data_IF_878419142419
#
_entry.id   IF_878419142419
#
_cell.length_a   1.000
_cell.length_b   1.000
_cell.length_c   1.000
_cell.angle_alpha   90.00
_cell.angle_beta   90.00
_cell.angle_gamma   90.00
#
_symmetry.space_group_name_H-M   'P 1'
#
loop_
_entity.id
_entity.type
_entity.pdbx_description
1 polymer ?
#
# COMPACT_ATOMS: atom_id res chain seq x y z
N UNK A 1 -29.86 42.24 -17.39
CA UNK A 1 -30.17 41.05 -18.13
C UNK A 1 -28.96 40.68 -18.68
N UNK A 2 -27.91 39.84 -17.73
CA UNK A 2 -26.60 39.32 -19.15
C UNK A 2 -26.76 37.69 -18.57
N UNK A 3 -27.39 37.31 -19.68
CA UNK A 3 -27.16 35.73 -19.70
C UNK A 3 -25.76 35.38 -20.63
N UNK A 4 -25.35 34.80 -18.86
CA UNK A 4 -23.57 33.48 -19.03
C UNK A 4 -24.07 32.15 -19.27
N UNK A 5 -23.88 31.98 -20.85
CA UNK A 5 -24.13 30.80 -21.30
C UNK A 5 -22.93 29.64 -21.31
N UNK A 6 -22.98 29.08 -19.63
CA UNK A 6 -21.51 28.36 -19.91
C UNK A 6 -21.99 26.63 -20.65
N UNK A 7 -20.71 26.51 -21.33
CA UNK A 7 -20.31 25.56 -22.45
C UNK A 7 -19.69 24.38 -21.64
N UNK A 8 -20.80 23.71 -21.15
CA UNK A 8 -20.00 22.65 -20.30
C UNK A 8 -19.36 21.95 -21.44
N UNK A 9 -17.67 21.65 -21.24
CA UNK A 9 -17.11 20.73 -22.20
C UNK A 9 -16.72 19.64 -21.37
N UNK A 10 -17.50 18.37 -21.93
CA UNK A 10 -17.05 16.99 -21.32
C UNK A 10 -15.94 16.72 -21.21
N UNK A 11 -15.47 15.60 -20.07
CA UNK A 11 -13.52 15.40 -20.35
C UNK A 11 -14.44 13.98 -20.35
N UNK A 12 -13.75 13.67 -21.43
CA UNK A 12 -13.76 11.97 -21.31
C UNK A 12 -12.84 11.77 -19.91
N UNK A 13 -13.03 10.45 -19.53
CA UNK A 13 -12.04 9.62 -18.25
C UNK A 13 -10.42 9.58 -19.05
N UNK A 14 -10.09 9.50 -20.53
CA UNK A 14 -8.70 9.57 -20.64
C UNK A 14 -8.28 11.04 -20.20
N UNK A 15 -8.57 11.82 -21.02
CA UNK A 15 -8.36 13.35 -20.57
C UNK A 15 -8.42 13.78 -19.02
N UNK A 16 -9.03 13.24 -18.27
CA UNK A 16 -8.92 13.57 -16.86
C UNK A 16 -7.49 12.61 -16.40
N UNK A 17 -7.53 11.63 -16.76
CA UNK A 17 -5.78 11.13 -16.39
C UNK A 17 -4.63 11.67 -16.92
N UNK A 18 -4.90 12.02 -17.88
CA UNK A 18 -3.73 12.88 -18.29
C UNK A 18 -3.39 13.69 -18.11
N UNK A 19 -4.19 14.85 -17.30
CA UNK A 19 -4.20 15.97 -16.29
C UNK A 19 -4.03 15.62 -14.92
N UNK A 20 -4.50 14.61 -14.87
CA UNK A 20 -3.61 14.56 -13.05
C UNK A 20 -2.08 13.81 -13.27
N UNK A 21 -1.52 12.91 -14.43
CA UNK A 21 -0.41 12.85 -14.52
C UNK A 21 0.47 14.27 -14.95
N UNK A 22 0.29 14.89 -15.49
CA UNK A 22 0.65 16.47 -16.01
C UNK A 22 0.67 16.78 -14.73
N UNK A 23 -0.26 17.14 -14.22
CA UNK A 23 -0.39 17.83 -12.46
C UNK A 23 0.68 17.28 -11.58
N UNK A 24 0.87 15.89 -11.48
CA UNK A 24 1.93 15.16 -10.59
C UNK A 24 3.35 15.72 -11.15
N UNK A 25 3.76 15.43 -12.85
CA UNK A 25 5.05 15.95 -13.05
C UNK A 25 4.90 17.07 -13.06
N UNK A 26 4.34 18.44 -12.99
CA UNK A 26 4.87 19.51 -12.71
C UNK A 26 5.18 19.70 -10.83
N UNK A 27 4.19 19.21 -10.02
CA UNK A 27 4.57 19.14 -8.72
C UNK A 27 6.11 18.44 -8.34
N UNK A 28 6.62 17.36 -9.42
CA UNK A 28 7.62 16.74 -9.08
C UNK A 28 8.86 17.72 -9.09
N UNK A 29 9.06 18.21 -10.84
CA UNK A 29 9.53 19.48 -11.01
C UNK A 29 9.73 20.85 -10.11
N UNK A 30 8.46 20.87 -9.36
CA UNK A 30 8.74 22.49 -8.06
C UNK A 30 9.56 21.39 -7.21
N UNK A 31 9.38 20.15 -6.78
CA UNK A 31 9.68 19.78 -5.57
C UNK A 31 11.59 19.31 -6.23
N UNK A 32 11.99 19.22 -7.14
CA UNK A 32 13.53 19.00 -7.30
C UNK A 32 14.02 20.15 -7.77
N UNK A 33 13.54 21.07 -7.56
CA UNK A 33 13.85 22.89 -8.32
C UNK A 33 14.18 23.08 -6.93
N UNK A 34 13.38 22.99 -5.55
CA UNK A 34 13.81 23.23 -3.84
C UNK A 34 14.98 22.85 -3.23
N UNK A 35 15.60 21.84 -3.84
CA UNK A 35 16.57 21.15 -3.32
C UNK A 35 17.98 22.15 -2.73
N UNK A 36 17.67 22.03 -1.46
CA UNK A 36 18.92 22.87 -0.89
C UNK A 36 20.32 22.00 -0.57
N UNK A 37 21.17 22.24 -1.10
CA UNK A 37 22.39 21.27 -1.45
C UNK A 37 22.86 20.89 0.41
N UNK A 38 23.53 19.63 0.07
CA UNK A 38 24.10 19.67 1.33
C UNK A 38 24.69 20.24 1.93
N UNK A 39 25.21 21.00 1.52
CA UNK A 39 26.52 22.09 1.34
C UNK A 39 25.92 23.83 2.00
N UNK A 40 24.67 23.87 1.56
CA UNK A 40 23.68 24.59 2.51
C UNK A 40 23.19 24.51 3.75
N UNK A 41 22.68 23.04 4.20
CA UNK A 41 22.34 22.45 5.13
C UNK A 41 23.47 22.84 6.54
N UNK A 42 24.75 22.15 6.11
CA UNK A 42 25.78 21.97 6.49
C UNK A 42 26.20 23.45 7.18
N UNK A 43 26.22 24.30 6.33
CA UNK A 43 26.33 25.86 6.50
C UNK A 43 25.02 26.66 7.55
N UNK A 44 24.17 26.20 7.20
CA UNK A 44 22.46 26.84 8.08
C UNK A 44 23.07 26.05 9.34
N UNK A 45 23.00 24.27 9.83
CA UNK A 45 23.29 24.50 10.75
C UNK A 45 24.58 24.37 11.76
N UNK A 46 25.50 24.61 11.04
CA UNK A 46 26.81 24.90 11.59
C UNK A 46 26.98 26.42 12.33
N UNK A 47 26.55 27.13 12.18
CA UNK A 47 26.21 28.50 12.63
C UNK A 47 25.10 28.18 13.97
N UNK A 48 24.15 27.64 13.99
CA UNK A 48 23.36 26.95 15.00
C UNK A 48 24.43 26.40 16.09
N UNK A 49 25.12 25.37 15.82
CA UNK A 49 25.96 25.02 16.66
C UNK A 49 26.71 25.78 17.81
N UNK A 50 27.39 26.61 16.76
CA UNK A 50 28.40 27.75 17.45
C UNK A 50 27.97 28.42 18.43
N UNK A 51 26.17 28.88 18.43
CA UNK A 51 25.75 29.64 19.40
C UNK A 51 25.32 28.89 20.87
N UNK A 52 25.30 27.94 20.87
CA UNK A 52 25.04 26.65 22.07
C UNK A 52 26.45 26.44 22.98
N UNK A 53 27.58 26.46 22.85
CA UNK A 53 28.85 25.95 23.09
C UNK A 53 29.41 26.86 24.15
N UNK A 54 28.91 28.31 24.26
CA UNK A 54 29.61 29.59 24.91
C UNK A 54 28.70 29.87 26.41
N UNK A 55 27.76 29.07 26.77
CA UNK A 55 27.06 29.58 27.44
C UNK A 55 26.85 28.16 28.71
N UNK A 56 27.66 27.24 28.28
CA UNK A 56 28.09 26.00 29.46
C UNK A 56 29.13 26.02 30.25
N UNK A 57 29.86 26.89 30.24
CA UNK A 57 31.51 26.44 31.11
C UNK A 57 31.51 27.64 32.85
N UNK A 58 30.54 27.83 33.18
CA UNK A 58 30.42 28.49 34.25
C UNK A 58 29.36 28.38 35.24
N UNK A 59 29.44 26.93 35.94
CA UNK A 59 28.99 26.36 36.91
C UNK A 59 29.70 25.18 37.35
N UNK A 60 30.81 24.94 38.29
CA UNK A 60 31.04 24.23 38.85
C UNK A 60 30.58 23.78 40.39
N UNK A 61 31.13 22.90 41.06
CA UNK A 61 31.22 22.40 42.64
C UNK A 61 29.50 22.88 43.00
N UNK A 62 28.92 21.76 43.97
CA UNK A 62 28.66 22.12 45.47
C UNK A 62 27.26 21.94 45.46
N UNK A 63 26.82 20.29 46.16
CA UNK A 63 25.95 20.34 46.97
C UNK A 63 25.50 19.02 47.09
N UNK A 64 25.24 17.93 47.90
CA UNK A 64 24.76 16.97 47.59
C UNK A 64 22.88 16.92 48.15
N UNK A 65 22.36 16.45 47.36
CA UNK A 65 20.90 16.12 48.11
C UNK A 65 19.99 15.08 47.57
N UNK A 66 19.99 13.93 48.51
CA UNK A 66 19.34 12.67 47.50
C UNK A 66 18.14 12.42 47.66
N UNK A 67 17.92 12.25 46.10
CA UNK A 67 16.78 12.25 45.15
C UNK A 67 16.78 10.48 44.86
N UNK A 68 16.03 9.62 45.26
CA UNK A 68 16.27 8.33 44.97
C UNK A 68 14.84 8.03 43.70
N UNK A 69 15.45 8.47 42.59
CA UNK A 69 14.53 8.25 41.37
C UNK A 69 15.32 6.71 41.42
N UNK A 70 14.18 5.49 41.74
CA UNK A 70 14.79 4.08 41.65
C UNK A 70 14.10 3.92 40.15
N UNK A 71 14.76 4.25 38.81
CA UNK A 71 14.78 3.82 37.79
C UNK A 71 15.59 2.38 37.68
N UNK A 72 14.28 1.71 37.37
CA UNK A 72 14.67 -0.09 37.21
C UNK A 72 15.49 -0.18 36.27
N UNK A 73 16.43 -0.24 36.13
CA UNK A 73 17.39 -0.65 34.90
C UNK A 73 17.05 -2.31 34.53
N UNK A 74 15.63 -2.36 33.57
CA UNK A 74 15.83 -3.59 32.80
C UNK A 74 17.00 -4.04 32.26
N UNK A 75 18.44 -4.55 32.46
CA UNK A 75 19.55 -5.53 31.89
C UNK A 75 18.97 -6.49 31.09
N UNK A 76 18.00 -5.74 30.03
CA UNK A 76 17.88 -6.52 28.51
C UNK A 76 18.71 -5.76 27.50
N UNK A 77 19.64 -6.63 26.75
CA UNK A 77 20.53 -5.98 26.13
C UNK A 77 19.89 -6.09 24.50
N UNK A 78 18.72 -5.35 25.02
CA UNK A 78 17.74 -5.06 23.42
C UNK A 78 17.73 -3.55 23.17
N UNK A 79 18.83 -4.01 22.20
CA UNK A 79 18.25 -2.24 21.14
C UNK A 79 16.77 -1.65 20.75
N UNK A 80 16.56 -1.17 21.49
CA UNK A 80 15.05 -0.25 21.31
C UNK A 80 15.28 1.07 20.21
N UNK A 81 14.75 0.65 19.57
CA UNK A 81 13.95 2.17 18.26
C UNK A 81 13.09 2.59 18.36
N UNK A 82 13.19 4.08 18.71
CA UNK A 82 12.06 4.76 19.40
C UNK A 82 11.27 5.56 17.65
N UNK A 83 10.25 5.33 17.33
CA UNK A 83 9.57 6.42 16.18
C UNK A 83 9.17 7.29 16.31
N UNK A 84 8.98 8.15 16.36
CA UNK A 84 7.93 9.37 16.33
C UNK A 84 6.65 9.50 15.33
N UNK A 85 5.41 9.47 15.76
CA UNK A 85 4.65 9.11 15.05
C UNK A 85 3.80 11.20 15.18
N UNK A 86 3.17 11.82 14.36
CA UNK A 86 2.67 13.23 14.45
C UNK A 86 1.25 12.56 15.04
N UNK A 87 0.51 11.65 14.36
CA UNK A 87 -0.82 11.33 15.44
C UNK A 87 -1.05 9.68 15.08
N UNK A 88 -2.55 9.17 15.91
CA UNK A 88 -2.28 7.79 15.98
C UNK A 88 -2.95 7.03 14.58
N UNK A 89 -2.44 5.99 14.28
CA UNK A 89 -2.52 5.31 12.90
C UNK A 89 -4.84 4.84 13.39
N UNK A 90 -4.88 4.98 12.36
CA UNK A 90 -6.68 4.97 12.70
C UNK A 90 -6.75 2.97 12.56
N UNK A 91 -5.80 2.43 11.70
CA UNK A 91 -6.09 1.15 11.93
C UNK A 91 -4.65 0.50 11.93
N UNK A 92 -4.47 -0.51 12.13
CA UNK A 92 -3.23 -1.57 11.78
C UNK A 92 -3.47 -2.60 10.53
N UNK A 93 -4.66 -2.36 9.83
CA UNK A 93 -4.65 -3.70 8.78
C UNK A 93 -4.21 -2.76 7.17
N UNK A 94 -3.25 -3.35 7.52
CA UNK A 94 -2.14 -2.72 6.42
C UNK A 94 -3.05 -3.19 5.21
N UNK A 95 -3.70 -4.41 4.87
CA UNK A 95 -3.78 -4.91 3.71
C UNK A 95 -4.89 -3.79 2.73
N UNK A 96 -5.63 -2.97 3.88
CA UNK A 96 -6.65 -2.08 3.25
C UNK A 96 -6.71 -0.25 3.59
N UNK A 97 -5.48 -0.19 4.37
CA UNK A 97 -5.34 1.10 4.37
C UNK A 97 -3.96 2.03 3.54
N UNK A 98 -4.15 2.91 2.91
CA UNK A 98 -3.15 3.63 1.72
C UNK A 98 -2.41 4.79 2.54
N UNK A 99 -2.57 4.97 3.91
CA UNK A 99 -1.48 6.05 4.52
C UNK A 99 -0.39 5.53 4.88
N UNK A 100 1.03 6.56 4.71
CA UNK A 100 1.45 6.52 5.63
C UNK A 100 2.30 5.99 6.31
N UNK A 101 1.10 6.36 7.47
CA UNK A 101 1.58 6.17 8.75
C UNK A 101 1.29 4.48 9.42
N UNK A 102 0.22 4.06 8.81
CA UNK A 102 0.05 2.65 9.13
C UNK A 102 0.89 1.72 8.45
N UNK A 103 1.09 2.60 6.99
CA UNK A 103 2.51 2.16 5.72
C UNK A 103 3.79 1.38 6.75
N UNK A 104 4.48 2.39 7.44
CA UNK A 104 5.32 2.51 8.27
C UNK A 104 5.09 1.29 9.44
N UNK A 105 4.42 1.79 9.97
CA UNK A 105 3.93 0.48 11.21
C UNK A 105 4.25 -0.83 10.33
N UNK A 106 3.34 -1.23 9.45
CA UNK A 106 3.41 -2.62 8.58
C UNK A 106 4.62 -2.77 8.20
N UNK A 107 5.13 -2.21 7.92
CA UNK A 107 6.40 -2.54 7.24
C UNK A 107 7.84 -2.90 8.49
N UNK A 108 7.76 -2.28 9.65
CA UNK A 108 8.36 -2.69 10.67
C UNK A 108 7.70 -4.40 11.65
N UNK A 109 6.40 -4.83 10.65
CA UNK A 109 5.86 -6.05 11.42
C UNK A 109 5.92 -7.03 10.68
N UNK A 110 5.79 -7.27 8.99
CA UNK A 110 5.36 -7.90 8.04
C UNK A 110 6.43 -8.08 7.22
N UNK A 111 7.16 -9.40 6.97
CA UNK A 111 8.11 -8.82 5.94
C UNK A 111 7.23 -9.03 4.36
N UNK A 112 7.69 -8.87 3.65
CA UNK A 112 7.91 -8.62 1.95
C UNK A 112 8.10 -10.06 1.14
N UNK A 113 7.88 -10.47 -0.06
CA UNK A 113 8.50 -11.36 -0.62
C UNK A 113 10.08 -10.63 -1.13
N UNK A 114 10.51 -9.89 -1.62
CA UNK A 114 11.55 -9.18 -1.83
C UNK A 114 11.45 -8.18 -0.85
N UNK A 115 12.71 -7.24 -0.87
CA UNK A 115 13.17 -6.11 0.23
C UNK A 115 14.26 -5.76 -1.14
N UNK A 116 14.43 -4.06 -0.51
CA UNK A 116 15.51 -3.39 -1.30
C UNK A 116 16.22 -3.06 -0.61
N UNK A 117 17.59 -2.77 -0.42
CA UNK A 117 18.60 -3.03 0.16
C UNK A 117 18.53 -0.89 0.41
N UNK A 118 19.87 -0.29 0.99
CA UNK A 118 19.64 1.70 1.11
C UNK A 118 20.86 1.63 0.03
N UNK A 119 20.84 1.15 -1.74
CA UNK A 119 21.19 1.32 -2.68
C UNK A 119 20.11 1.19 -3.83
N UNK A 120 18.85 0.30 -3.43
CA UNK A 120 18.19 0.17 -4.28
C UNK A 120 18.01 -1.39 -5.14
N UNK A 121 18.80 -2.09 -4.74
CA UNK A 121 19.24 -3.33 -5.01
C UNK A 121 18.51 -4.29 -4.46
N UNK A 122 17.34 -5.46 -5.51
CA UNK A 122 16.64 -6.13 -4.89
C UNK A 122 17.46 -7.17 -3.83
N UNK A 123 16.93 -7.72 -2.95
CA UNK A 123 17.13 -8.44 -1.59
C UNK A 123 16.28 -9.90 -1.37
N UNK A 124 16.47 -10.70 -1.27
CA UNK A 124 15.42 -11.77 -1.07
C UNK A 124 14.61 -11.47 0.67
N UNK A 125 13.22 -11.44 0.27
CA UNK A 125 12.78 -10.98 1.89
C UNK A 125 12.71 -12.49 2.14
N UNK A 126 11.15 -12.94 1.98
CA UNK A 126 10.39 -14.16 2.64
C UNK A 126 10.79 -15.12 1.00
N UNK A 127 10.54 -14.59 0.04
CA UNK A 127 11.30 -15.24 -1.50
C UNK A 127 12.99 -15.39 -1.00
N UNK A 128 13.47 -16.58 -1.28
CA UNK A 128 14.84 -16.85 -1.64
C UNK A 128 15.36 -17.20 -2.65
N UNK A 129 14.05 -17.07 -3.89
CA UNK A 129 15.12 -17.07 -5.44
C UNK A 129 13.63 -16.56 -6.01
N UNK A 130 13.69 -16.17 -7.57
CA UNK A 130 12.76 -16.18 -8.14
C UNK A 130 12.60 -15.91 -9.52
N UNK A 131 11.41 -16.25 -10.66
CA UNK A 131 11.95 -16.60 -12.12
C UNK A 131 10.84 -15.87 -12.75
N UNK A 132 11.41 -15.64 -13.72
CA UNK A 132 10.15 -14.59 -14.62
C UNK A 132 9.96 -15.23 -16.07
N UNK A 133 8.66 -15.64 -16.04
CA UNK A 133 8.04 -16.20 -17.68
C UNK A 133 7.58 -15.11 -18.64
N UNK A 134 8.42 -14.33 -19.34
CA UNK A 134 7.94 -13.59 -20.47
C UNK A 134 6.88 -14.30 -21.05
N UNK A 135 6.64 -15.36 -21.71
CA UNK A 135 6.00 -15.84 -22.42
C UNK A 135 3.91 -16.54 -22.27
N UNK A 136 4.30 -16.51 -20.54
CA UNK A 136 3.06 -16.63 -19.92
C UNK A 136 3.07 -15.46 -19.20
N UNK A 137 4.01 -14.45 -18.91
CA UNK A 137 3.66 -13.44 -17.98
C UNK A 137 3.67 -13.55 -16.46
N UNK A 138 4.02 -14.90 -16.00
CA UNK A 138 4.34 -15.25 -14.83
C UNK A 138 5.38 -14.84 -13.84
N UNK A 139 5.50 -14.44 -12.50
CA UNK A 139 6.33 -14.56 -11.54
C UNK A 139 6.08 -15.87 -10.71
N UNK A 140 7.38 -17.06 -10.58
CA UNK A 140 7.22 -17.29 -9.82
C UNK A 140 8.48 -17.28 -8.38
N UNK A 141 8.01 -17.42 -7.27
CA UNK A 141 8.48 -17.27 -6.12
C UNK A 141 8.70 -18.40 -5.16
N UNK A 142 10.20 -18.61 -4.80
CA UNK A 142 10.26 -19.64 -3.96
C UNK A 142 10.50 -19.38 -2.67
N UNK A 143 9.33 -19.56 -1.57
CA UNK A 143 9.42 -19.05 -0.17
C UNK A 143 10.66 -20.06 0.86
N UNK A 144 11.30 -19.13 1.94
CA UNK A 144 11.81 -19.96 2.89
C UNK A 144 10.61 -20.50 3.95
N UNK A 145 11.52 -21.19 4.65
CA UNK A 145 10.45 -21.68 5.87
C UNK A 145 10.54 -20.28 6.85
N UNK A 146 9.11 -19.88 7.26
CA UNK A 146 9.29 -19.10 8.36
C UNK A 146 7.91 -19.27 9.13
N UNK A 147 7.99 -18.58 9.81
CA UNK A 147 6.26 -18.57 10.56
C UNK A 147 5.68 -17.05 11.24
N UNK A 148 4.53 -17.21 11.12
CA UNK A 148 4.34 -15.79 11.83
C UNK A 148 4.06 -15.97 13.23
N UNK A 149 4.79 -15.18 14.63
CA UNK A 149 4.54 -15.08 15.70
C UNK A 149 3.73 -13.96 15.87
N UNK A 150 3.47 -13.98 17.38
CA UNK A 150 2.59 -12.98 18.12
C UNK A 150 3.65 -12.04 18.42
N UNK A 151 3.13 -10.93 19.15
CA UNK A 151 3.35 -9.93 20.02
C UNK A 151 4.83 -10.24 21.03
N UNK A 152 4.76 -11.48 21.24
CA UNK A 152 5.94 -11.97 22.11
C UNK A 152 6.67 -13.01 21.63
N UNK A 153 6.82 -13.11 20.35
CA UNK A 153 7.41 -14.00 19.54
C UNK A 153 7.18 -15.56 19.80
N UNK A 154 6.01 -15.77 20.18
CA UNK A 154 5.59 -16.91 20.38
C UNK A 154 4.86 -18.12 18.63
N UNK A 155 5.30 -18.93 18.28
CA UNK A 155 5.05 -18.86 16.85
C UNK A 155 3.64 -19.59 16.99
N UNK A 156 2.66 -18.96 16.14
CA UNK A 156 1.23 -18.99 15.31
C UNK A 156 0.92 -20.28 14.92
N UNK A 157 1.65 -20.01 13.53
CA UNK A 157 2.04 -20.67 12.20
C UNK A 157 2.45 -20.68 11.60
N UNK A 158 3.13 -21.63 10.45
CA UNK A 158 3.73 -21.46 9.08
C UNK A 158 3.30 -20.41 8.66
N UNK A 159 4.08 -19.45 7.95
CA UNK A 159 3.82 -18.75 6.39
C UNK A 159 3.64 -19.58 5.58
N UNK A 160 3.30 -19.43 4.54
CA UNK A 160 2.70 -20.34 3.59
C UNK A 160 1.89 -19.71 1.90
N UNK A 161 2.75 -19.87 0.80
CA UNK A 161 2.33 -19.34 -0.19
C UNK A 161 0.69 -19.19 -0.38
N UNK A 162 -0.11 -19.91 0.65
CA UNK A 162 -1.79 -19.62 0.90
C UNK A 162 -2.04 -18.31 1.38
N UNK A 163 -1.08 -17.91 2.23
CA UNK A 163 -1.50 -16.27 3.22
C UNK A 163 -1.52 -15.59 2.23
N UNK A 164 -0.76 -15.49 0.98
CA UNK A 164 -0.45 -14.25 -0.20
C UNK A 164 -1.91 -14.22 -0.89
N UNK A 165 -1.99 -15.66 -1.07
CA UNK A 165 -3.60 -15.93 -2.06
C UNK A 165 -4.76 -15.24 -1.20
N UNK A 166 -4.92 -15.37 -0.14
CA UNK A 166 -5.82 -15.33 0.85
C UNK A 166 -5.71 -13.47 1.02
N UNK A 167 -4.83 -12.85 1.36
CA UNK A 167 -3.88 -11.32 1.15
C UNK A 167 -4.93 -10.94 0.16
N UNK A 168 -4.38 -11.39 -0.74
CA UNK A 168 -5.02 -10.89 -2.22
C UNK A 168 -6.37 -10.82 -2.44
N UNK A 169 -7.20 -12.24 -2.41
CA UNK A 169 -8.56 -11.99 -2.13
C UNK A 169 -8.99 -11.10 -0.75
N UNK A 170 -8.55 -10.79 0.24
CA UNK A 170 -8.73 -10.11 1.18
C UNK A 170 -9.32 -8.84 0.05
N UNK A 171 -7.74 -8.11 -0.29
CA UNK A 171 -7.76 -7.10 -0.77
C UNK A 171 -9.01 -6.82 -2.01
N UNK A 172 -9.09 -7.96 -2.54
CA UNK A 172 -9.85 -7.77 -3.92
C UNK A 172 -11.30 -7.86 -3.45
N UNK A 173 -12.02 -7.87 -1.80
CA UNK A 173 -13.23 -7.76 -1.34
C UNK A 173 -13.70 -6.42 -1.53
N UNK A 174 -14.62 -6.30 -2.18
CA UNK A 174 -15.24 -4.92 -2.32
C UNK A 174 -15.93 -4.30 -0.93
N UNK A 175 -15.85 -5.30 -0.46
CA UNK A 175 -17.20 -4.36 1.06
C UNK A 175 -15.68 -4.36 2.58
N UNK A 176 -14.31 -4.57 2.35
CA UNK A 176 -13.09 -4.00 2.71
C UNK A 176 -12.55 -2.88 2.21
N UNK A 177 -13.16 -2.36 1.40
CA UNK A 177 -12.73 -1.24 0.41
C UNK A 177 -11.36 -1.03 0.46
N UNK A 178 -10.30 -1.22 0.17
CA UNK A 178 -9.03 -1.64 0.29
C UNK A 178 -8.69 -0.71 -0.98
N UNK A 179 -7.59 0.55 -0.31
CA UNK A 179 -7.24 1.70 -0.73
C UNK A 179 -6.33 1.27 -1.80
N UNK A 180 -5.11 0.09 -1.77
CA UNK A 180 -4.87 -0.51 -2.66
C UNK A 180 -5.20 -1.57 -3.99
N UNK A 181 -6.54 -1.62 -4.06
CA UNK A 181 -6.89 -2.50 -5.12
C UNK A 181 -6.74 -1.89 -6.08
N UNK A 182 -6.75 -0.85 -6.51
CA UNK A 182 -6.11 -0.18 -8.27
C UNK A 182 -5.13 -0.70 -8.91
N UNK A 183 -3.81 -1.06 -7.61
CA UNK A 183 -2.83 -1.95 -8.19
C UNK A 183 -2.72 -3.15 -8.50
N UNK A 184 -3.84 -4.08 -8.08
CA UNK A 184 -3.90 -5.83 -7.89
C UNK A 184 -4.78 -5.39 -9.46
N UNK A 185 -5.75 -5.23 -9.28
CA UNK A 185 -6.39 -4.83 -10.23
C UNK A 185 -5.66 -4.08 -11.60
N UNK A 186 -5.19 -3.24 -11.85
CA UNK A 186 -3.97 -3.01 -13.13
C UNK A 186 -2.89 -3.52 -13.63
N UNK A 187 -2.71 -4.82 -12.50
CA UNK A 187 -1.44 -5.94 -12.89
C UNK A 187 -1.50 -7.38 -12.79
N UNK A 188 -2.49 -7.61 -11.93
CA UNK A 188 -2.88 -9.15 -12.09
C UNK A 188 -3.85 -9.65 -12.57
N UNK A 189 -3.62 -10.71 -13.48
CA UNK A 189 -4.81 -11.04 -14.57
C UNK A 189 -5.61 -11.53 -13.82
N UNK A 190 -7.02 -10.78 -14.31
CA UNK A 190 -8.17 -11.69 -13.46
C UNK A 190 -8.59 -11.06 -12.55
N UNK A 191 -7.96 -9.97 -12.08
CA UNK A 191 -8.37 -9.11 -10.88
C UNK A 191 -9.40 -8.33 -10.94
N UNK A 192 -9.42 -7.53 -12.36
CA UNK A 192 -10.34 -6.25 -12.46
C UNK A 192 -11.34 -6.95 -13.15
N UNK A 193 -11.54 -8.20 -13.49
CA UNK A 193 -13.08 -8.61 -13.95
C UNK A 193 -13.53 -9.54 -12.58
N UNK A 194 -12.63 -10.32 -11.82
CA UNK A 194 -13.08 -10.17 -10.42
C UNK A 194 -13.71 -9.34 -9.69
N UNK A 195 -12.92 -8.07 -9.13
CA UNK A 195 -13.37 -7.30 -8.62
C UNK A 195 -14.70 -6.40 -8.87
N UNK A 196 -14.56 -6.02 -10.12
CA UNK A 196 -15.74 -5.42 -10.67
C UNK A 196 -16.94 -6.43 -10.45
N UNK A 197 -17.37 -7.89 -10.89
CA UNK A 197 -18.31 -8.36 -10.83
C UNK A 197 -18.79 -8.43 -9.28
N UNK A 198 -18.11 -8.72 -8.34
CA UNK A 198 -18.34 -8.49 -7.25
C UNK A 198 -18.82 -7.55 -6.12
N UNK A 199 -18.32 -5.89 -7.11
CA UNK A 199 -18.15 -4.91 -6.88
C UNK A 199 -20.07 -4.54 -7.22
N UNK A 200 -20.12 -4.87 -8.25
CA UNK A 200 -21.37 -4.80 -9.00
C UNK A 200 -23.07 -5.61 -8.31
N UNK A 201 -22.35 -6.88 -8.05
CA UNK A 201 -23.06 -7.79 -7.63
C UNK A 201 -23.46 -7.28 -6.04
N UNK A 202 -22.83 -7.08 -5.27
CA UNK A 202 -22.96 -6.04 -4.14
C UNK A 202 -23.82 -5.00 -3.92
N UNK A 203 -23.43 -4.13 -5.13
CA UNK A 203 -24.52 -2.85 -5.48
C UNK A 203 -25.98 -3.65 -6.01
N UNK A 204 -26.09 -4.18 -6.72
CA UNK A 204 -27.16 -5.20 -7.03
C UNK A 204 -28.22 -5.42 -5.63
N UNK A 205 -27.26 -6.24 -4.66
CA UNK A 205 -27.42 -7.09 -3.63
C UNK A 205 -28.40 -5.87 -2.61
N UNK A 206 -27.66 -4.75 -2.27
CA UNK A 206 -27.93 -3.67 -1.52
C UNK A 206 -28.70 -2.42 -2.48
N UNK A 207 -29.20 -2.63 -3.54
CA UNK A 207 -29.86 -1.09 -4.11
C UNK A 207 -29.60 -0.19 -4.44
N UNK A 208 -27.72 -0.25 -4.46
CA UNK A 208 -27.09 1.13 -4.71
C UNK A 208 -27.30 1.65 -5.93
N UNK A 209 -27.63 3.16 -6.20
CA UNK A 209 -27.85 3.66 -7.25
C UNK A 209 -26.68 4.41 -7.29
N UNK A 210 -25.43 4.33 -8.39
CA UNK A 210 -24.72 5.49 -8.50
C UNK A 210 -25.08 7.31 -8.48
N UNK A 211 -24.52 8.28 -8.18
CA UNK A 211 -24.79 9.84 -7.99
C UNK A 211 -25.15 10.18 -9.51
N UNK A 212 -24.41 9.54 -10.72
CA UNK A 212 -25.13 9.44 -12.12
C UNK A 212 -25.94 8.71 -12.24
N UNK A 213 -26.76 7.89 -11.83
CA UNK A 213 -27.71 7.07 -12.15
C UNK A 213 -27.87 6.06 -12.53
N UNK A 214 -26.40 5.20 -12.68
CA UNK A 214 -26.13 3.99 -12.64
C UNK A 214 -26.87 3.09 -11.35
N UNK A 215 -27.59 1.94 -12.48
CA UNK A 215 -28.27 0.65 -11.32
C UNK A 215 -27.57 -0.62 -11.78
N UNK A 216 -27.85 -1.49 -10.88
CA UNK A 216 -27.41 -2.74 -10.86
C UNK A 216 -28.65 -3.30 -10.48
N UNK A 217 -28.52 -4.83 -10.79
CA UNK A 217 -29.45 -6.02 -10.99
C UNK A 217 -29.00 -7.02 -10.89
N UNK A 218 -29.23 -8.08 -10.11
CA UNK A 218 -28.81 -9.47 -10.35
C UNK A 218 -29.30 -10.28 -10.52
N UNK A 219 -29.65 -11.43 -11.85
CA UNK A 219 -30.41 -12.31 -11.86
C UNK A 219 -30.53 -14.18 -11.02
N UNK A 220 -31.63 -14.62 -10.80
CA UNK A 220 -30.69 -15.93 -10.20
C UNK A 220 -30.04 -16.76 -10.75
N UNK A 221 -28.99 -16.90 -11.49
CA UNK A 221 -28.09 -17.47 -12.26
C UNK A 221 -26.76 -16.48 -11.60
N UNK A 222 -26.70 -15.21 -11.14
CA UNK A 222 -25.88 -14.79 -10.66
C UNK A 222 -25.22 -13.71 -11.71
N UNK A 223 -26.26 -13.40 -12.83
CA UNK A 223 -25.73 -12.42 -14.00
C UNK A 223 -26.08 -11.02 -12.99
N UNK A 224 -25.21 -10.32 -13.23
CA UNK A 224 -25.45 -8.88 -12.83
C UNK A 224 -25.42 -8.09 -14.30
N UNK A 225 -26.40 -7.50 -14.53
CA UNK A 225 -26.91 -5.90 -15.20
C UNK A 225 -26.34 -4.57 -15.20
N UNK A 226 -25.35 -4.34 -15.75
CA UNK A 226 -25.51 -2.80 -15.06
C UNK A 226 -25.86 -1.81 -16.26
N UNK A 227 -26.93 -0.64 -15.59
CA UNK A 227 -27.49 0.18 -16.56
C UNK A 227 -27.14 1.56 -16.44
N UNK A 228 -26.09 2.04 -16.95
CA UNK A 228 -26.03 3.37 -16.64
C UNK A 228 -27.02 4.65 -17.40
N UNK A 229 -27.23 5.59 -17.17
CA UNK A 229 -27.91 6.61 -17.90
C UNK A 229 -27.16 6.36 -19.50
N UNK A 230 -28.45 6.59 -20.77
CA UNK A 230 -27.87 6.85 -22.09
C UNK A 230 -27.00 5.84 -22.26
N UNK A 231 -26.83 4.88 -21.96
CA UNK A 231 -26.07 3.54 -22.45
C UNK A 231 -26.86 2.30 -22.24
N UNK A 232 -26.71 1.75 -23.34
CA UNK A 232 -27.00 0.26 -23.54
C UNK A 232 -26.56 -0.72 -21.92
N UNK A 233 -27.39 -1.81 -21.60
CA UNK A 233 -27.27 -2.40 -20.53
C UNK A 233 -26.01 -3.24 -20.71
N UNK A 234 -24.99 -3.45 -19.64
CA UNK A 234 -24.02 -4.16 -19.81
C UNK A 234 -23.93 -5.10 -18.75
N UNK A 235 -23.67 -6.82 -19.15
CA UNK A 235 -23.82 -7.79 -18.38
C UNK A 235 -22.48 -8.48 -18.10
N UNK A 236 -22.97 -8.91 -16.84
CA UNK A 236 -21.42 -9.62 -16.19
C UNK A 236 -21.70 -10.41 -15.55
N UNK A 237 -21.09 -12.00 -16.13
CA UNK A 237 -21.23 -13.83 -15.71
C UNK A 237 -20.16 -13.53 -14.44
N UNK A 238 -20.82 -14.52 -13.80
CA UNK A 238 -20.29 -15.09 -12.17
C UNK A 238 -18.79 -15.03 -12.49
N UNK A 239 -17.97 -14.63 -11.58
CA UNK A 239 -16.12 -14.39 -11.65
C UNK A 239 -15.61 -15.71 -10.73
N UNK A 240 -15.10 -16.38 -10.40
CA UNK A 240 -14.79 -17.33 -9.42
C UNK A 240 -13.33 -16.42 -8.99
N UNK A 241 -12.54 -16.52 -7.49
CA UNK A 241 -11.28 -16.06 -7.35
C UNK A 241 -10.71 -17.19 -8.24
N UNK A 242 -10.62 -18.16 -9.01
CA UNK A 242 -9.46 -19.15 -9.44
C UNK A 242 -9.49 -18.51 -10.98
N UNK A 243 -9.79 -17.64 -11.61
CA UNK A 243 -9.73 -16.44 -12.73
C UNK A 243 -8.94 -15.71 -12.59
N UNK A 244 -8.16 -15.04 -11.25
CA UNK A 244 -7.54 -14.33 -10.61
C UNK A 244 -6.00 -14.83 -10.88
N UNK A 245 -5.11 -14.66 -11.48
CA UNK A 245 -3.86 -14.84 -11.77
C UNK A 245 -2.49 -14.83 -10.43
N UNK A 246 -3.50 -15.19 -9.49
CA UNK A 246 -2.31 -15.48 -8.22
C UNK A 246 -2.75 -17.32 -7.77
N UNK A 247 -1.22 -17.81 -7.51
CA UNK A 247 -1.90 -19.14 -7.21
C UNK A 247 -0.66 -19.76 -6.24
N UNK A 248 -0.69 -20.20 -5.26
CA UNK A 248 -0.38 -21.20 -4.04
C UNK A 248 0.24 -22.90 -4.62
N UNK A 249 0.72 -22.92 -5.59
CA UNK A 249 1.56 -24.07 -6.06
C UNK A 249 1.52 -25.69 -5.29
N UNK A 250 2.32 -25.00 -3.72
CA UNK A 250 2.86 -25.72 -3.19
C UNK A 250 3.24 -24.73 -1.67
N UNK A 251 3.09 -25.24 -0.50
CA UNK A 251 3.16 -24.25 0.65
C UNK A 251 4.30 -23.30 0.52
N UNK A 252 5.25 -23.14 -0.41
CA UNK A 252 6.58 -22.64 -0.65
C UNK A 252 6.88 -22.65 -1.67
N UNK A 253 5.66 -22.23 -2.93
CA UNK A 253 5.62 -21.76 -4.52
C UNK A 253 4.85 -21.17 -4.93
N UNK A 254 4.77 -19.73 -4.75
CA UNK A 254 3.98 -18.99 -5.03
C UNK A 254 3.91 -18.42 -6.49
N UNK A 255 2.92 -18.13 -7.72
CA UNK A 255 2.79 -17.77 -9.12
C UNK A 255 1.74 -16.46 -8.77
N UNK A 256 2.36 -15.53 -9.51
CA UNK A 256 2.02 -14.38 -10.10
C UNK A 256 1.78 -14.12 -11.51
N UNK A 257 0.76 -14.27 -11.92
CA UNK A 257 0.69 -13.92 -13.70
C UNK A 257 -0.44 -12.07 -13.99
N UNK A 258 0.82 -11.59 -14.46
CA UNK A 258 0.28 -10.08 -14.84
C UNK A 258 -0.42 -10.12 -15.80
N UNK A 259 -1.16 -8.76 -16.26
CA UNK A 259 -1.59 -8.72 -17.53
C UNK A 259 -1.00 -8.25 -18.63
N UNK A 260 0.19 -7.48 -18.68
CA UNK A 260 1.17 -7.57 -19.44
C UNK A 260 2.94 -7.74 -18.37
N UNK A 261 3.54 -7.14 -19.73
CA UNK A 261 4.59 -7.38 -19.03
C UNK A 261 5.23 -6.11 -18.52
N UNK A 262 5.68 -6.53 -17.26
CA UNK A 262 5.93 -5.40 -16.33
C UNK A 262 6.76 -5.69 -15.62
N UNK A 263 8.67 -5.32 -16.12
CA UNK A 263 9.77 -4.97 -15.34
C UNK A 263 9.92 -4.59 -14.21
N UNK A 264 9.21 -3.40 -13.38
CA UNK A 264 9.09 -3.45 -12.21
C UNK A 264 7.87 -4.03 -10.88
N UNK A 265 7.27 -4.95 -11.46
CA UNK A 265 6.46 -5.83 -10.65
C UNK A 265 7.23 -5.90 -9.46
#
# INVERSE_FOLDING_TARGET
>A
TVHLSVAGKQRTPHNAMLSFVQQKQEKREFMMNTSISRRQFLKASGLAAAGACAAGLLTGCGGSSSGSASGAASSGSGSSYTILYDSQPATLNYLTTGTDLEMVVGANCVDTLVEYDNKGVMREGLATSWDWDVDTLTWTFHLREENWVDCNGEVVAPVTAQDFVDALKYVLTPDYAASNVGLVTAYIAGADDYYNYHLYLNNANTGVVDDDGTTYTADGSGVVTVTAPDSDPATYAPVDFDAVGVTAVDDHTLTYTLTYDFPGF
#
